data_IF_393550705660
#
_entry.id   IF_393550705660
#
_cell.length_a   1.000
_cell.length_b   1.000
_cell.length_c   1.000
_cell.angle_alpha   90.00
_cell.angle_beta   90.00
_cell.angle_gamma   90.00
#
_symmetry.space_group_name_H-M   'P 1'
#
loop_
_entity.id
_entity.type
_entity.pdbx_description
1 polymer ?
#
# COMPACT_ATOMS: atom_id res chain seq x y z
N UNK A 1 46.87 42.06 16.49
CA UNK A 1 47.17 43.74 15.83
C UNK A 1 48.43 43.57 14.94
N UNK A 2 47.27 43.42 13.59
CA UNK A 2 48.03 43.71 12.45
C UNK A 2 46.31 44.08 11.38
N UNK A 3 46.19 44.90 11.08
CA UNK A 3 46.64 46.06 9.79
C UNK A 3 45.64 45.98 8.68
N UNK A 4 44.94 46.53 8.47
CA UNK A 4 44.08 46.46 6.80
C UNK A 4 45.37 47.06 5.94
N UNK A 5 44.72 47.28 4.28
CA UNK A 5 43.48 47.48 3.92
C UNK A 5 43.38 46.95 2.24
N UNK A 6 42.95 47.30 1.76
CA UNK A 6 41.74 47.12 0.68
C UNK A 6 42.42 46.94 -0.97
N UNK A 7 41.53 46.25 -2.22
CA UNK A 7 41.39 46.35 -3.08
C UNK A 7 40.09 46.37 -3.70
N UNK A 8 39.40 47.81 -3.94
CA UNK A 8 38.25 47.45 -5.37
C UNK A 8 38.13 47.43 -6.39
N UNK A 9 37.30 46.46 -7.19
CA UNK A 9 36.96 47.21 -8.16
C UNK A 9 35.74 46.35 -8.56
N UNK A 10 34.67 47.10 -9.27
CA UNK A 10 32.88 46.76 -9.50
C UNK A 10 33.19 46.84 -11.17
N UNK A 11 32.01 46.49 -11.63
CA UNK A 11 31.59 45.82 -13.07
C UNK A 11 31.39 44.73 -13.37
N UNK A 12 30.97 44.00 -14.50
CA UNK A 12 29.94 44.62 -15.11
C UNK A 12 28.32 44.15 -15.04
N UNK A 13 27.00 43.82 -15.61
CA UNK A 13 25.47 44.15 -15.23
C UNK A 13 25.38 42.77 -16.15
N UNK A 14 24.51 41.88 -16.03
CA UNK A 14 23.68 41.18 -16.52
C UNK A 14 23.15 40.15 -15.31
N UNK A 15 21.36 41.02 -15.74
CA UNK A 15 20.56 40.83 -16.71
C UNK A 15 20.72 38.78 -17.24
N UNK A 16 19.84 38.08 -17.38
CA UNK A 16 18.63 37.86 -16.32
C UNK A 16 18.04 36.45 -15.79
N UNK A 17 16.81 36.76 -14.97
CA UNK A 17 15.72 37.28 -14.85
C UNK A 17 14.92 36.93 -13.24
N UNK A 18 13.77 37.85 -13.37
CA UNK A 18 12.91 37.13 -12.00
C UNK A 18 11.90 36.23 -12.74
N UNK A 19 11.85 34.89 -12.03
CA UNK A 19 11.41 33.74 -12.33
C UNK A 19 10.62 32.72 -11.16
N UNK A 20 9.63 33.56 -10.82
CA UNK A 20 8.69 32.94 -9.73
C UNK A 20 9.02 31.25 -8.80
N UNK A 21 9.57 31.36 -7.58
CA UNK A 21 9.16 30.62 -6.35
C UNK A 21 7.45 30.37 -6.03
N UNK A 22 7.42 29.37 -7.32
CA UNK A 22 5.70 28.81 -7.24
C UNK A 22 5.89 27.32 -7.75
N UNK A 23 6.18 26.61 -6.88
CA UNK A 23 5.61 25.02 -6.79
C UNK A 23 5.80 24.48 -5.69
N UNK A 24 4.78 24.66 -4.74
CA UNK A 24 4.16 24.21 -3.21
C UNK A 24 2.87 23.81 -4.24
N UNK A 25 2.42 22.41 -3.68
CA UNK A 25 0.59 21.95 -4.14
C UNK A 25 0.86 21.46 -5.36
N UNK A 26 1.49 20.66 -5.64
CA UNK A 26 1.17 19.09 -6.33
C UNK A 26 0.89 17.94 -4.94
N UNK A 27 -0.02 17.74 -4.62
CA UNK A 27 -0.14 16.85 -3.59
C UNK A 27 -0.61 15.30 -4.33
N UNK A 28 0.02 14.77 -5.52
CA UNK A 28 0.34 13.57 -5.92
C UNK A 28 1.67 12.91 -4.87
N UNK A 29 1.11 11.85 -3.83
CA UNK A 29 2.03 11.04 -2.96
C UNK A 29 2.26 10.05 -4.69
N UNK A 30 3.48 10.56 -5.02
CA UNK A 30 4.08 9.57 -6.23
C UNK A 30 4.57 8.32 -5.54
N UNK A 31 3.72 7.52 -5.95
CA UNK A 31 4.65 6.01 -5.74
C UNK A 31 6.00 6.31 -6.21
N UNK A 32 6.93 5.73 -4.58
CA UNK A 32 8.20 6.43 -5.38
C UNK A 32 8.72 5.13 -6.07
N UNK A 33 9.27 6.30 -7.52
CA UNK A 33 9.49 5.34 -8.52
C UNK A 33 10.29 3.78 -8.83
N UNK A 34 9.18 3.35 -9.70
CA UNK A 34 9.39 2.14 -10.19
C UNK A 34 10.42 1.41 -10.28
N UNK A 35 10.65 1.05 -8.98
CA UNK A 35 11.86 -0.31 -8.92
C UNK A 35 11.40 -1.67 -9.36
N UNK A 36 11.86 -1.86 -11.00
CA UNK A 36 11.58 -2.75 -11.55
C UNK A 36 12.27 -4.16 -10.68
N UNK A 37 10.87 -4.91 -10.06
CA UNK A 37 11.01 -6.10 -9.03
C UNK A 37 9.31 -6.41 -9.13
N UNK A 38 9.50 -7.78 -10.12
CA UNK A 38 8.88 -9.03 -10.25
C UNK A 38 7.69 -9.13 -8.47
N UNK A 39 6.81 -8.12 -8.61
CA UNK A 39 5.98 -8.29 -7.56
C UNK A 39 5.60 -9.46 -7.48
N UNK A 40 5.50 -10.32 -6.32
CA UNK A 40 4.67 -11.54 -5.92
C UNK A 40 3.62 -11.01 -5.04
N UNK A 41 2.25 -11.38 -5.62
CA UNK A 41 0.80 -11.11 -4.58
C UNK A 41 0.47 -12.64 -4.22
N UNK A 42 0.00 -12.13 -3.40
CA UNK A 42 -0.47 -13.50 -2.01
C UNK A 42 -1.85 -13.28 -2.62
N UNK A 43 -2.77 -14.30 -3.04
CA UNK A 43 -4.09 -14.33 -3.14
C UNK A 43 -4.54 -15.26 -1.98
N UNK A 44 -5.25 -14.73 -0.99
CA UNK A 44 -5.90 -15.31 -0.01
C UNK A 44 -7.64 -15.74 -0.05
N UNK A 45 -7.87 -16.96 -0.36
CA UNK A 45 -9.05 -17.43 -0.88
C UNK A 45 -9.79 -17.81 0.94
N UNK A 46 -10.77 -16.79 1.40
CA UNK A 46 -11.48 -17.07 2.20
C UNK A 46 -12.80 -18.23 2.01
N UNK A 47 -12.93 -19.17 2.44
CA UNK A 47 -13.53 -19.95 2.95
C UNK A 47 -15.06 -19.12 4.26
N UNK A 48 -16.08 -18.57 3.87
CA UNK A 48 -16.78 -17.50 4.88
C UNK A 48 -18.08 -17.91 5.11
N UNK A 49 -18.28 -17.98 6.37
CA UNK A 49 -19.32 -18.46 7.12
C UNK A 49 -20.95 -17.10 6.44
N UNK A 50 -21.56 -17.57 5.37
CA UNK A 50 -22.21 -16.59 4.64
C UNK A 50 -23.43 -15.94 5.69
N UNK A 51 -23.73 -16.62 6.54
CA UNK A 51 -24.02 -15.82 7.96
C UNK A 51 -23.59 -14.59 8.80
N UNK A 52 -22.21 -14.89 8.53
CA UNK A 52 -21.53 -13.84 9.28
C UNK A 52 -20.62 -12.38 8.48
N UNK A 53 -21.20 -12.41 7.50
CA UNK A 53 -20.59 -11.75 6.40
C UNK A 53 -19.68 -10.34 7.20
N UNK A 54 -20.62 -9.84 7.98
CA UNK A 54 -20.27 -8.47 8.69
C UNK A 54 -18.90 -8.96 9.34
N UNK A 55 -19.21 -9.72 10.16
CA UNK A 55 -18.03 -9.79 10.80
C UNK A 55 -16.39 -10.39 10.27
N UNK A 56 -16.87 -10.85 8.69
CA UNK A 56 -15.41 -11.15 7.87
C UNK A 56 -15.29 -9.41 7.35
N UNK A 57 -16.27 -8.63 7.42
CA UNK A 57 -15.78 -7.15 7.19
C UNK A 57 -15.31 -6.48 7.93
N UNK A 58 -15.54 -7.16 9.28
CA UNK A 58 -14.57 -6.18 10.26
C UNK A 58 -13.61 -7.03 10.08
N UNK A 59 -13.34 -8.10 10.12
CA UNK A 59 -11.66 -8.11 9.55
C UNK A 59 -11.28 -7.89 9.03
N UNK A 60 -11.75 -7.78 7.63
CA UNK A 60 -11.10 -7.18 6.59
C UNK A 60 -10.62 -5.64 6.91
N UNK A 61 -11.52 -4.36 7.10
CA UNK A 61 -11.23 -3.13 7.66
C UNK A 61 -10.08 -2.80 8.74
N UNK A 62 -10.00 -4.18 9.44
CA UNK A 62 -8.81 -4.22 11.04
C UNK A 62 -7.19 -4.17 9.87
N UNK A 63 -7.69 -5.13 8.82
CA UNK A 63 -6.44 -5.53 8.00
C UNK A 63 -6.11 -4.54 7.24
N UNK A 64 -7.11 -3.38 6.64
CA UNK A 64 -6.79 -2.22 5.86
C UNK A 64 -5.89 -1.17 6.85
N UNK A 65 -5.93 -1.84 7.94
CA UNK A 65 -4.96 -0.79 9.01
C UNK A 65 -3.62 -1.22 9.46
N UNK A 66 -3.60 -2.77 9.42
CA UNK A 66 -2.78 -3.79 10.15
C UNK A 66 -2.01 -3.74 9.35
N UNK A 67 -2.34 -4.02 7.67
CA UNK A 67 -1.24 -4.77 6.44
C UNK A 67 -0.33 -3.38 6.36
N UNK A 68 -0.44 -2.30 5.85
CA UNK A 68 0.29 -1.51 5.63
C UNK A 68 1.51 -1.21 6.68
N UNK A 69 1.51 -1.00 7.47
CA UNK A 69 2.17 -0.59 8.55
C UNK A 69 2.96 -1.84 9.11
N UNK A 70 2.50 -2.96 8.62
CA UNK A 70 3.58 -4.21 8.82
C UNK A 70 4.39 -4.00 7.40
N UNK A 71 4.20 -3.55 6.83
CA UNK A 71 4.74 -3.54 5.57
C UNK A 71 4.75 -4.22 4.27
N UNK A 72 3.35 -4.73 4.08
CA UNK A 72 2.63 -5.49 3.11
C UNK A 72 1.74 -4.00 2.45
N UNK A 73 1.96 -4.31 0.94
CA UNK A 73 1.18 -3.64 -0.06
C UNK A 73 -0.34 -4.09 -0.58
N UNK A 74 -1.43 -3.47 0.24
CA UNK A 74 -2.23 -3.98 0.23
C UNK A 74 -3.43 -3.60 -0.83
N UNK A 75 -3.31 -4.66 -1.92
CA UNK A 75 -4.56 -4.16 -3.04
C UNK A 75 -5.80 -4.41 -2.54
N UNK A 76 -5.91 -5.14 -1.64
CA UNK A 76 -7.73 -5.08 -1.10
C UNK A 76 -8.04 -6.47 -0.55
N UNK A 77 -9.52 -6.17 0.38
CA UNK A 77 -10.13 -6.84 0.69
C UNK A 77 -11.34 -7.07 -0.24
N UNK A 78 -11.94 -8.27 -0.63
CA UNK A 78 -12.95 -7.86 -1.01
C UNK A 78 -14.21 -9.44 -0.31
N UNK A 79 -15.41 -8.70 -0.20
CA UNK A 79 -16.49 -9.49 -0.11
C UNK A 79 -17.62 -10.53 -1.05
N UNK A 80 -17.67 -11.33 -0.75
CA UNK A 80 -19.22 -11.90 -1.99
C UNK A 80 -19.91 -10.41 -2.62
N UNK A 81 -20.75 -10.99 -3.51
CA UNK A 81 -21.59 -9.87 -3.76
C UNK A 81 -22.74 -9.93 -4.56
N UNK A 82 -22.20 -11.30 -5.78
CA UNK A 82 -23.77 -11.89 -6.79
C UNK A 82 -23.13 -13.05 -7.19
N UNK A 83 -24.41 -13.94 -7.26
CA UNK A 83 -23.39 -15.43 -7.89
C UNK A 83 -22.38 -16.29 -6.67
N UNK A 84 -21.52 -16.77 -6.00
CA UNK A 84 -21.03 -17.18 -5.18
C UNK A 84 -21.30 -16.26 -3.46
N UNK A 85 -21.81 -17.03 -2.86
CA UNK A 85 -22.44 -15.87 -1.16
C UNK A 85 -20.86 -16.23 -0.11
N UNK A 86 -20.15 -17.42 -0.19
CA UNK A 86 -19.55 -17.96 0.94
C UNK A 86 -17.78 -17.79 0.90
N UNK A 87 -17.37 -17.34 -0.59
CA UNK A 87 -16.30 -16.70 -1.08
C UNK A 87 -15.39 -15.55 -0.73
N UNK A 88 -14.88 -15.26 0.21
CA UNK A 88 -13.98 -13.81 0.31
C UNK A 88 -12.68 -13.83 -0.40
N UNK A 89 -11.82 -12.96 -0.53
CA UNK A 89 -10.68 -12.32 -0.73
C UNK A 89 -9.80 -11.29 -0.20
N UNK A 90 -8.66 -11.69 0.31
CA UNK A 90 -7.47 -10.53 0.26
C UNK A 90 -5.98 -10.97 -0.72
N UNK A 91 -6.03 -9.75 -1.00
CA UNK A 91 -4.57 -9.40 -1.86
C UNK A 91 -3.60 -8.74 -1.19
N UNK A 92 -2.30 -9.16 -1.54
CA UNK A 92 -1.48 -8.48 -0.51
C UNK A 92 -0.07 -8.79 -1.22
N UNK A 93 0.67 -7.63 -1.76
CA UNK A 93 1.69 -7.48 -2.92
C UNK A 93 2.59 -7.46 -2.29
N UNK A 94 4.13 -7.87 -2.67
CA UNK A 94 5.49 -7.69 -1.98
C UNK A 94 6.58 -8.00 -2.77
N UNK A 95 7.47 -7.40 -2.35
CA UNK A 95 8.93 -7.52 -3.71
C UNK A 95 9.62 -8.23 -3.87
N UNK A 96 9.40 -9.90 -2.95
CA UNK A 96 9.98 -11.06 -2.76
C UNK A 96 9.12 -11.77 -1.81
N UNK A 97 9.43 -13.18 -1.43
CA UNK A 97 8.90 -13.89 -1.11
C UNK A 97 9.58 -13.57 0.46
N UNK A 98 10.82 -13.03 0.65
CA UNK A 98 11.84 -12.94 2.05
C UNK A 98 11.11 -11.88 2.50
N UNK A 99 10.41 -10.68 1.63
CA UNK A 99 9.67 -9.52 2.00
C UNK A 99 8.14 -10.08 2.66
N UNK A 100 7.73 -10.92 1.80
CA UNK A 100 6.31 -11.66 2.88
C UNK A 100 6.60 -12.26 4.00
N UNK A 101 7.79 -12.88 4.05
CA UNK A 101 8.29 -13.66 5.79
C UNK A 101 8.52 -12.69 6.89
N UNK A 102 9.29 -11.61 6.10
CA UNK A 102 9.69 -10.23 7.05
C UNK A 102 8.06 -9.93 7.55
N UNK A 103 7.21 -9.48 6.87
CA UNK A 103 5.86 -9.33 6.98
C UNK A 103 5.29 -10.14 7.71
N UNK A 104 4.99 -11.59 7.72
CA UNK A 104 4.50 -12.45 8.39
C UNK A 104 5.32 -12.61 10.04
N UNK A 105 6.25 -11.74 10.05
CA UNK A 105 7.12 -11.91 11.77
C UNK A 105 6.59 -10.66 12.16
N UNK A 106 6.48 -9.66 11.56
CA UNK A 106 6.09 -7.90 12.15
C UNK A 106 4.64 -8.72 12.29
N UNK A 107 3.75 -9.30 11.74
CA UNK A 107 2.41 -9.74 11.77
C UNK A 107 2.20 -10.42 13.11
N UNK A 108 3.11 -11.45 13.47
CA UNK A 108 2.87 -11.98 14.61
C UNK A 108 3.23 -11.24 16.14
N UNK A 109 4.17 -9.96 16.02
CA UNK A 109 4.47 -9.27 17.18
C UNK A 109 3.10 -8.11 17.18
N UNK A 110 2.72 -7.40 16.35
CA UNK A 110 1.62 -6.77 16.43
C UNK A 110 -0.05 -7.05 17.06
N UNK A 111 -0.06 -6.20 18.20
CA UNK A 111 -0.93 -6.17 18.79
C UNK A 111 -2.47 -6.35 18.14
N UNK A 112 -2.79 -5.49 17.45
CA UNK A 112 -4.00 -5.60 16.91
C UNK A 112 -4.43 -6.84 15.56
N UNK A 113 -3.54 -6.98 15.05
CA UNK A 113 -3.21 -8.84 14.57
C UNK A 113 -3.31 -9.51 14.98
N UNK A 114 -2.80 -9.94 16.09
CA UNK A 114 -3.36 -11.14 17.36
C UNK A 114 -5.03 -11.19 17.58
N UNK A 115 -5.10 -10.15 17.96
CA UNK A 115 -6.68 -9.64 17.99
C UNK A 115 -7.75 -9.89 17.14
N UNK A 116 -7.23 -9.35 15.85
CA UNK A 116 -8.20 -9.89 14.66
C UNK A 116 -8.21 -11.19 14.53
N UNK A 117 -7.29 -11.89 14.24
CA UNK A 117 -7.22 -13.14 14.39
C UNK A 117 -7.57 -14.01 15.96
N UNK A 118 -7.35 -13.46 16.68
CA UNK A 118 -8.24 -13.87 17.83
C UNK A 118 -10.07 -13.86 17.42
N UNK A 119 -10.58 -13.10 17.09
CA UNK A 119 -11.92 -12.62 16.66
C UNK A 119 -12.27 -13.80 15.54
N UNK A 120 -11.44 -13.60 14.53
CA UNK A 120 -11.97 -14.62 13.62
C UNK A 120 -11.78 -16.30 13.99
N UNK A 121 -11.09 -16.32 14.73
CA UNK A 121 -11.13 -17.66 15.38
C UNK A 121 -12.33 -18.04 16.59
N UNK A 122 -12.71 -16.96 17.41
CA UNK A 122 -13.62 -17.42 18.23
C UNK A 122 -14.89 -17.06 17.60
N UNK A 123 -14.93 -16.11 17.02
CA UNK A 123 -16.57 -16.40 16.08
C UNK A 123 -16.82 -17.24 14.70
N UNK A 124 -15.80 -17.66 14.66
CA UNK A 124 -15.70 -19.23 13.23
C UNK A 124 -16.03 -18.71 12.33
N UNK A 125 -16.06 -17.54 11.71
CA UNK A 125 -16.78 -17.11 10.29
C UNK A 125 -15.83 -17.41 9.70
N UNK A 126 -14.44 -17.68 9.50
CA UNK A 126 -13.49 -18.09 8.45
C UNK A 126 -13.10 -20.18 8.49
N UNK A 127 -14.47 -21.13 7.37
CA UNK A 127 -14.18 -21.97 7.62
C UNK A 127 -12.88 -22.65 6.77
N UNK A 128 -12.58 -21.88 5.70
CA UNK A 128 -11.09 -22.39 4.97
C UNK A 128 -10.66 -21.26 4.53
N UNK A 129 -9.24 -21.39 4.65
CA UNK A 129 -8.11 -20.31 4.11
C UNK A 129 -7.46 -21.01 3.18
N UNK A 130 -7.09 -20.14 2.15
CA UNK A 130 -6.43 -20.87 0.78
C UNK A 130 -4.90 -19.68 0.97
N UNK A 131 -3.87 -20.05 0.38
CA UNK A 131 -2.67 -19.18 0.06
C UNK A 131 -2.29 -19.64 -1.61
N UNK A 132 -2.23 -18.32 -2.49
CA UNK A 132 -1.41 -19.12 -3.70
C UNK A 132 -0.79 -17.91 -4.07
N UNK A 133 0.74 -17.67 -4.10
CA UNK A 133 1.45 -16.59 -4.49
C UNK A 133 1.58 -16.52 -6.25
N UNK A 134 1.44 -15.26 -6.86
CA UNK A 134 1.27 -15.19 -8.07
C UNK A 134 2.37 -14.06 -8.45
N UNK A 135 2.93 -14.31 -9.81
CA UNK A 135 3.88 -13.14 -10.39
C UNK A 135 2.58 -12.10 -11.17
N UNK A 136 3.43 -10.64 -10.70
CA UNK A 136 2.18 -9.73 -10.93
C UNK A 136 2.91 -9.47 -12.34
N UNK A 137 2.03 -9.81 -13.52
CA UNK A 137 2.69 -8.53 -14.71
C UNK A 137 2.59 -7.07 -14.85
N UNK A 138 3.80 -6.17 -14.47
CA UNK A 138 4.16 -5.14 -14.23
C UNK A 138 2.85 -4.22 -15.07
N UNK A 139 3.16 -4.30 -16.06
CA UNK A 139 2.33 -3.37 -17.30
C UNK A 139 0.48 -3.65 -16.85
N UNK A 140 -0.19 -4.18 -15.89
CA UNK A 140 -1.58 -4.64 -15.19
C UNK A 140 -1.76 -4.44 -14.13
N UNK A 141 -0.54 -3.99 -13.25
CA UNK A 141 -0.72 -3.31 -11.76
C UNK A 141 -1.41 -2.45 -11.34
N UNK A 142 -1.88 -1.84 -10.91
CA UNK A 142 -1.92 -0.62 -10.21
C UNK A 142 -2.29 0.53 -11.22
N UNK A 143 -2.92 -0.24 -12.51
CA UNK A 143 -2.93 1.03 -13.91
C UNK A 143 -4.75 1.80 -13.28
N UNK A 144 -4.68 3.12 -13.26
CA UNK A 144 -6.00 3.70 -13.16
C UNK A 144 -6.71 3.80 -13.97
N UNK A 145 -7.73 4.21 -13.90
CA UNK A 145 -8.77 4.34 -15.15
C UNK A 145 -8.76 5.88 -15.82
N UNK A 146 -8.50 5.76 -17.11
CA UNK A 146 -8.51 6.84 -17.83
C UNK A 146 -9.74 7.60 -18.18
N UNK A 147 -10.68 6.99 -18.08
CA UNK A 147 -12.39 7.45 -18.46
C UNK A 147 -12.41 8.55 -17.24
N UNK A 148 -12.44 9.91 -17.40
CA UNK A 148 -13.40 11.27 -17.00
C UNK A 148 -15.02 10.92 -17.00
N UNK A 149 -15.25 11.12 -15.62
CA UNK A 149 -16.51 11.05 -15.40
C UNK A 149 -17.15 12.67 -15.72
N UNK A 150 -17.98 12.85 -17.20
CA UNK A 150 -18.49 14.39 -17.30
C UNK A 150 -20.03 13.91 -16.34
N UNK A 151 -19.82 14.78 -15.51
CA UNK A 151 -20.66 15.09 -15.03
C UNK A 151 -22.36 16.06 -15.71
#
# INVERSE_FOLDING_TARGET
MATAAPLTRRAVLGGVAVAAIAQALDGTTAYPEARTRMMITCFIRYQIDPFQREAFQKYAENWGRIIPRCGGDLVGYFLPREGTNDIAWGLISFASLAEYEAYRQRLREDREAMENFSTAQHLRFILREERTFVEGVEGTIHRPSHMKQNG
#
